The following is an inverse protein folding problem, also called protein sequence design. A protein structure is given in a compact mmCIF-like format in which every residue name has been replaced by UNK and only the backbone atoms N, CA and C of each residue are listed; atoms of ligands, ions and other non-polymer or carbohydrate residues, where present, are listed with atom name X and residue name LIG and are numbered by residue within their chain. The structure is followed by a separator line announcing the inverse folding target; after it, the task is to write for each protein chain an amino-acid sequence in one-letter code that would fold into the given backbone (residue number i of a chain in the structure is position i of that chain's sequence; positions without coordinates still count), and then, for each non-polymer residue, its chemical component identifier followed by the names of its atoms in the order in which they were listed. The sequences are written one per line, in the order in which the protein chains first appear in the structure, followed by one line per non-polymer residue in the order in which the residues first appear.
data_IF_564121862530
#
_entry.id   IF_564121862530
#
_cell.length_a   1.000
_cell.length_b   1.000
_cell.length_c   1.000
_cell.angle_alpha   90.00
_cell.angle_beta   90.00
_cell.angle_gamma   90.00
#
_symmetry.space_group_name_H-M   'P 1'
#
loop_
_entity.id
_entity.type
_entity.pdbx_description
1 polymer ?
#
# COMPACT_ATOMS: atom_id res chain seq x y z
N UNK A 1 -30.40 6.35 9.06
CA UNK A 1 -29.64 5.16 9.35
C UNK A 1 -28.61 5.25 7.63
N UNK A 2 -27.51 5.20 7.66
CA UNK A 2 -26.76 5.94 6.40
C UNK A 2 -26.53 4.77 5.27
N UNK A 3 -26.67 4.98 4.27
CA UNK A 3 -26.73 4.39 3.04
C UNK A 3 -25.53 3.52 3.03
N UNK A 4 -24.07 4.24 3.18
CA UNK A 4 -22.99 3.40 3.66
C UNK A 4 -22.90 2.40 4.33
N UNK A 5 -23.53 1.76 5.34
CA UNK A 5 -23.59 0.92 6.05
C UNK A 5 -24.24 0.01 5.85
N UNK A 6 -25.11 0.09 4.76
CA UNK A 6 -26.16 -0.61 4.04
C UNK A 6 -25.46 -1.40 3.26
N UNK A 7 -24.31 -0.85 2.56
CA UNK A 7 -23.92 -1.60 1.31
C UNK A 7 -22.90 -2.55 1.90
N UNK A 8 -22.05 -1.48 3.37
CA UNK A 8 -20.84 -2.54 3.98
C UNK A 8 -21.12 -3.42 4.56
N UNK A 9 -22.33 -3.73 5.29
CA UNK A 9 -22.86 -4.46 5.91
C UNK A 9 -23.43 -5.79 4.83
N UNK A 10 -24.36 -5.67 3.91
CA UNK A 10 -24.57 -6.81 2.75
C UNK A 10 -24.11 -7.63 2.80
N UNK A 11 -22.42 -7.66 2.59
CA UNK A 11 -21.62 -8.52 2.15
C UNK A 11 -20.85 -8.91 3.83
N UNK A 12 -21.34 -8.45 5.11
CA UNK A 12 -20.76 -9.23 6.10
C UNK A 12 -21.86 -10.09 6.57
N UNK A 13 -21.01 -11.07 6.52
CA UNK A 13 -21.15 -12.68 7.47
C UNK A 13 -21.14 -12.41 8.88
N UNK A 14 -22.30 -11.95 9.45
CA UNK A 14 -22.56 -12.13 10.85
C UNK A 14 -23.07 -13.72 10.93
N UNK A 15 -22.54 -14.28 12.27
CA UNK A 15 -22.14 -15.56 13.25
C UNK A 15 -23.73 -15.87 13.68
N UNK A 16 -24.18 -16.78 13.02
CA UNK A 16 -25.68 -17.08 13.10
C UNK A 16 -26.10 -17.38 14.71
N UNK A 17 -25.26 -17.27 15.71
CA UNK A 17 -25.26 -17.07 17.10
C UNK A 17 -25.72 -16.29 17.65
N UNK A 18 -25.50 -15.25 17.33
CA UNK A 18 -25.32 -13.64 17.64
C UNK A 18 -26.89 -13.36 18.16
N UNK A 19 -27.32 -13.07 18.71
CA UNK A 19 -28.43 -12.69 19.45
C UNK A 19 -29.09 -11.06 18.79
N UNK A 20 -30.12 -10.84 18.50
CA UNK A 20 -30.51 -9.81 17.92
C UNK A 20 -29.91 -8.69 18.66
N UNK A 21 -29.68 -8.56 19.97
CA UNK A 21 -28.98 -7.29 20.76
C UNK A 21 -27.72 -7.14 20.86
N UNK A 22 -27.19 -8.69 20.23
CA UNK A 22 -25.59 -8.41 20.18
C UNK A 22 -25.39 -8.18 18.92
N UNK A 23 -26.19 -8.25 17.97
CA UNK A 23 -25.83 -7.90 15.98
C UNK A 23 -26.23 -6.17 16.44
N UNK A 24 -27.01 -6.24 17.20
CA UNK A 24 -27.13 -4.13 17.24
C UNK A 24 -26.04 -3.58 17.51
N UNK A 25 -25.60 -4.41 18.66
CA UNK A 25 -24.08 -3.36 18.93
C UNK A 25 -23.26 -3.79 18.59
N UNK A 26 -22.95 -4.97 17.77
CA UNK A 26 -21.96 -4.80 16.73
C UNK A 26 -22.04 -3.80 15.37
N UNK A 27 -23.27 -3.40 15.05
CA UNK A 27 -23.56 -2.46 13.59
C UNK A 27 -23.61 -1.26 14.59
N UNK A 28 -23.90 -0.86 15.68
CA UNK A 28 -23.46 -0.07 16.43
C UNK A 28 -21.71 0.43 16.99
N UNK A 29 -20.94 -0.62 17.18
CA UNK A 29 -19.40 -0.35 16.77
C UNK A 29 -19.20 -0.24 15.49
N UNK A 30 -19.47 -0.81 14.85
CA UNK A 30 -18.84 -0.93 13.20
C UNK A 30 -19.12 0.09 12.61
N UNK A 31 -19.96 0.91 12.79
CA UNK A 31 -20.46 2.31 12.23
C UNK A 31 -19.65 3.39 13.38
N UNK A 32 -19.44 3.56 14.69
CA UNK A 32 -18.79 4.02 15.43
C UNK A 32 -17.09 4.34 14.68
N UNK A 33 -17.03 2.96 13.79
CA UNK A 33 -15.15 3.14 13.41
C UNK A 33 -14.94 2.64 11.63
N UNK A 34 -16.64 3.35 11.32
CA UNK A 34 -17.01 2.85 9.60
C UNK A 34 -15.19 3.21 8.69
N UNK A 35 -14.25 4.63 9.29
CA UNK A 35 -13.53 4.96 9.13
C UNK A 35 -12.08 4.33 8.64
N UNK A 36 -12.10 3.19 9.61
CA UNK A 36 -11.25 1.99 9.30
C UNK A 36 -11.68 1.19 8.53
N UNK A 37 -12.48 1.01 7.88
CA UNK A 37 -13.02 0.05 6.80
C UNK A 37 -12.41 1.04 5.71
N UNK A 38 -11.72 0.32 4.81
CA UNK A 38 -12.10 1.07 3.34
C UNK A 38 -13.38 0.18 2.12
N UNK A 39 -13.38 1.54 1.05
CA UNK A 39 -14.51 1.38 0.47
C UNK A 39 -14.01 1.19 -0.92
N UNK A 40 -15.02 0.51 -1.85
CA UNK A 40 -14.38 0.76 -3.18
C UNK A 40 -13.65 1.94 -3.81
N UNK A 41 -14.54 3.43 -3.06
CA UNK A 41 -14.60 4.58 -3.59
C UNK A 41 -12.83 5.28 -2.88
N UNK A 42 -12.44 4.72 -1.62
CA UNK A 42 -11.72 5.17 -0.73
C UNK A 42 -10.77 3.88 -0.07
N UNK A 43 -10.44 2.92 -1.03
CA UNK A 43 -9.69 1.80 -0.47
C UNK A 43 -8.69 1.85 0.10
N UNK A 44 -7.97 2.95 0.34
CA UNK A 44 -6.66 3.24 1.07
C UNK A 44 -7.12 4.38 2.43
N UNK A 45 -6.53 4.46 3.02
CA UNK A 45 -6.68 4.77 4.66
C UNK A 45 -5.19 5.65 4.53
N UNK A 46 -5.59 6.78 5.16
CA UNK A 46 -3.92 7.31 5.52
C UNK A 46 -4.05 7.48 7.21
N UNK A 47 -2.72 7.47 7.60
CA UNK A 47 -2.77 7.98 9.20
C UNK A 47 -2.46 9.32 9.66
N UNK A 48 -2.94 10.48 9.95
CA UNK A 48 -3.18 11.88 9.62
C UNK A 48 -2.05 11.84 11.08
N UNK A 49 -0.76 12.87 10.23
CA UNK A 49 -0.13 13.70 10.74
C UNK A 49 1.09 12.59 11.64
N UNK A 50 1.64 11.27 10.72
CA UNK A 50 2.13 9.83 10.94
C UNK A 50 2.84 9.68 9.85
N UNK A 51 3.82 9.94 9.94
CA UNK A 51 5.09 10.11 8.92
C UNK A 51 6.28 9.03 8.81
N UNK A 52 6.22 7.95 7.71
CA UNK A 52 7.52 7.47 8.68
C UNK A 52 9.08 7.51 7.48
N UNK A 53 10.11 7.61 7.91
CA UNK A 53 11.25 8.28 7.44
C UNK A 53 12.07 6.99 7.18
N UNK A 54 12.52 7.22 5.92
CA UNK A 54 13.40 6.25 5.47
C UNK A 54 14.97 6.78 5.79
N UNK A 55 15.52 6.25 6.47
CA UNK A 55 16.72 7.00 7.35
C UNK A 55 18.11 5.70 6.74
N UNK A 56 18.63 6.72 5.23
CA UNK A 56 20.02 5.67 5.03
C UNK A 56 21.55 5.97 6.16
N UNK A 57 22.02 5.09 6.09
CA UNK A 57 23.62 4.84 6.61
C UNK A 57 25.42 5.38 5.70
N UNK A 58 24.31 6.66 4.96
CA UNK A 58 25.24 6.67 3.87
C UNK A 58 24.89 8.34 3.64
N UNK A 59 25.87 9.31 3.18
CA UNK A 59 25.21 10.45 2.89
C UNK A 59 25.34 11.00 1.18
N UNK A 60 25.50 12.05 1.41
CA UNK A 60 25.40 12.27 -0.64
C UNK A 60 26.76 12.57 -0.92
N UNK A 61 27.34 12.11 -2.12
CA UNK A 61 26.73 12.14 -3.13
C UNK A 61 25.90 10.48 -2.58
N UNK A 62 24.97 10.13 -3.16
CA UNK A 62 24.65 8.54 -2.80
C UNK A 62 25.65 7.45 -3.66
N UNK A 63 25.90 6.26 -3.01
CA UNK A 63 26.67 4.94 -3.66
C UNK A 63 25.82 4.64 -4.93
N UNK A 64 26.40 4.23 -6.48
CA UNK A 64 25.43 3.98 -7.68
C UNK A 64 24.75 2.73 -7.38
N UNK A 65 24.72 1.86 -6.36
CA UNK A 65 24.00 0.83 -5.90
C UNK A 65 21.98 1.51 -5.89
N UNK A 66 22.38 2.40 -5.27
CA UNK A 66 21.12 3.23 -4.85
C UNK A 66 20.38 4.09 -6.54
N UNK A 67 21.30 3.88 -7.10
CA UNK A 67 20.73 4.31 -8.45
C UNK A 67 20.56 3.54 -9.65
N UNK A 68 19.86 2.19 -9.50
CA UNK A 68 19.58 1.49 -10.45
C UNK A 68 18.46 0.84 -11.51
N UNK A 69 19.31 0.79 -12.83
CA UNK A 69 17.99 1.58 -14.18
C UNK A 69 17.16 0.29 -13.78
N UNK A 70 15.92 0.45 -14.43
CA UNK A 70 14.65 -0.45 -14.52
C UNK A 70 15.59 -1.72 -15.52
N UNK A 71 14.65 -2.65 -14.78
CA UNK A 71 14.95 -4.21 -15.42
C UNK A 71 14.52 -4.59 -16.50
N UNK A 72 14.84 -4.90 -18.02
CA UNK A 72 13.93 -5.33 -19.32
C UNK A 72 12.36 -5.73 -18.50
N UNK A 73 11.61 -5.61 -19.37
CA UNK A 73 10.31 -6.05 -19.59
C UNK A 73 10.05 -6.72 -20.40
N UNK A 74 9.26 -7.86 -20.63
CA UNK A 74 8.53 -8.34 -21.83
C UNK A 74 7.49 -7.20 -22.27
N UNK A 75 6.78 -7.69 -23.04
CA UNK A 75 5.76 -6.46 -23.83
C UNK A 75 4.20 -6.69 -22.84
N UNK A 76 4.23 -8.16 -22.52
CA UNK A 76 3.11 -8.46 -21.10
C UNK A 76 3.60 -7.51 -20.34
N UNK A 77 4.96 -7.79 -19.53
CA UNK A 77 5.47 -7.58 -18.20
C UNK A 77 5.07 -5.65 -18.42
N UNK A 78 5.20 -5.03 -19.24
CA UNK A 78 4.93 -3.56 -19.57
C UNK A 78 3.49 -2.90 -19.46
N UNK A 79 2.82 -3.43 -20.39
CA UNK A 79 1.36 -3.44 -20.36
C UNK A 79 1.28 -3.77 -18.67
N UNK A 80 0.62 -4.34 -18.05
CA UNK A 80 0.11 -5.23 -17.10
C UNK A 80 1.21 -3.90 -15.94
N UNK A 81 2.42 -3.45 -15.98
CA UNK A 81 3.64 -2.12 -15.07
C UNK A 81 2.85 -0.98 -14.87
N UNK A 82 2.24 -0.85 -16.31
CA UNK A 82 1.58 0.29 -17.15
C UNK A 82 -0.19 0.45 -16.05
N UNK A 83 -0.72 -0.64 -16.38
CA UNK A 83 -1.92 -0.61 -15.62
C UNK A 83 -1.60 -0.63 -14.30
N UNK A 84 -0.62 -0.87 -13.42
CA UNK A 84 -0.59 -1.22 -12.07
C UNK A 84 -0.38 0.57 -11.29
N UNK A 85 1.04 0.76 -12.66
CA UNK A 85 1.37 2.71 -12.02
C UNK A 85 -0.20 3.20 -12.42
N UNK A 86 -0.48 3.00 -13.05
CA UNK A 86 -2.17 3.74 -13.19
C UNK A 86 -2.85 3.84 -12.43
N UNK A 87 -3.24 2.59 -11.59
CA UNK A 87 -3.72 2.65 -10.46
C UNK A 87 -3.48 3.57 -9.18
N UNK A 88 -2.44 3.17 -9.34
CA UNK A 88 -1.97 3.66 -7.84
C UNK A 88 -1.44 4.94 -8.09
N UNK A 89 -1.30 5.72 -8.90
CA UNK A 89 -1.43 6.90 -9.39
C UNK A 89 -2.88 7.84 -8.99
N UNK A 90 -3.74 7.00 -9.64
CA UNK A 90 -5.32 7.49 -9.68
C UNK A 90 -5.74 7.52 -7.92
N UNK A 91 -5.05 6.24 -7.51
CA UNK A 91 -5.08 6.67 -5.91
C UNK A 91 -3.84 7.42 -5.04
N UNK A 92 -3.43 8.37 -5.51
CA UNK A 92 -2.41 9.10 -5.06
C UNK A 92 -0.93 8.77 -4.65
N UNK A 93 -1.13 7.27 -4.93
CA UNK A 93 0.06 6.54 -4.26
C UNK A 93 1.09 7.27 -4.64
N UNK A 94 1.28 6.75 -6.10
CA UNK A 94 2.31 7.58 -6.95
C UNK A 94 1.97 8.75 -7.46
N UNK A 95 2.84 9.35 -7.80
CA UNK A 95 3.14 10.73 -8.70
C UNK A 95 4.25 10.83 -9.86
N UNK A 96 3.77 11.18 -10.93
CA UNK A 96 5.35 11.54 -12.12
C UNK A 96 6.21 12.58 -11.11
N UNK A 97 7.43 12.08 -11.66
CA UNK A 97 8.83 12.67 -11.06
C UNK A 97 8.62 14.12 -11.95
N UNK A 98 8.37 15.36 -10.90
CA UNK A 98 8.73 16.87 -12.00
C UNK A 98 10.03 17.05 -12.69
N UNK A 99 9.87 17.89 -14.21
CA UNK A 99 11.20 18.12 -14.76
C UNK A 99 12.88 18.41 -13.73
N UNK A 100 12.13 18.96 -12.64
CA UNK A 100 13.40 19.88 -12.23
C UNK A 100 13.67 19.24 -10.68
N UNK A 101 12.91 17.97 -10.63
CA UNK A 101 13.27 17.40 -9.58
C UNK A 101 14.82 16.40 -9.85
N UNK A 102 15.53 15.86 -8.87
CA UNK A 102 16.42 15.27 -9.22
C UNK A 102 15.97 14.02 -8.24
N UNK A 103 16.02 12.93 -9.27
CA UNK A 103 15.78 11.49 -8.74
C UNK A 103 17.04 10.52 -7.79
N UNK A 104 17.38 11.07 -6.63
CA UNK A 104 19.03 10.11 -6.09
C UNK A 104 18.81 8.86 -5.95
N UNK A 105 17.47 8.08 -5.54
CA UNK A 105 17.33 6.97 -5.36
C UNK A 105 16.07 5.90 -6.01
N UNK A 106 16.48 5.25 -6.64
CA UNK A 106 15.51 4.79 -7.61
C UNK A 106 15.40 2.76 -7.15
N UNK A 107 14.27 2.87 -7.52
CA UNK A 107 14.01 1.46 -7.23
C UNK A 107 13.35 0.56 -8.64
N UNK A 108 13.95 -0.28 -8.79
CA UNK A 108 13.91 -1.52 -10.26
C UNK A 108 12.29 -2.50 -9.23
N UNK A 109 11.27 -2.04 -10.56
CA UNK A 109 10.28 -2.67 -10.68
C UNK A 109 9.61 -3.79 -11.31
N UNK A 110 9.38 -4.99 -10.99
CA UNK A 110 9.25 -6.31 -11.45
C UNK A 110 7.77 -6.55 -11.49
N UNK A 111 7.32 -7.14 -13.13
CA UNK A 111 5.89 -7.70 -12.94
C UNK A 111 6.17 -9.24 -11.97
N UNK A 112 5.42 -9.58 -11.39
CA UNK A 112 5.45 -10.94 -11.05
C UNK A 112 3.50 -11.60 -11.38
N UNK A 113 3.87 -13.22 -11.54
CA UNK A 113 2.06 -13.04 -11.86
C UNK A 113 2.14 -14.59 -10.54
N UNK A 114 0.69 -14.49 -10.40
CA UNK A 114 0.28 -15.46 -9.31
C UNK A 114 -1.06 -15.72 -9.13
N UNK A 115 -1.32 -17.09 -9.95
CA UNK A 115 -2.78 -17.64 -9.94
C UNK A 115 -3.43 -16.79 -11.31
N UNK A 116 -2.73 -16.65 -12.06
CA UNK A 116 -3.48 -15.77 -13.12
C UNK A 116 -3.48 -13.78 -12.98
N UNK A 117 -3.27 -13.38 -11.61
CA UNK A 117 -3.08 -12.27 -11.29
C UNK A 117 -1.28 -11.89 -11.65
N UNK A 118 -1.60 -9.99 -12.03
CA UNK A 118 -0.01 -9.57 -12.21
C UNK A 118 -0.16 -8.94 -10.90
N UNK A 119 1.02 -8.82 -10.58
CA UNK A 119 1.67 -8.09 -9.15
C UNK A 119 2.66 -7.35 -9.48
N UNK A 120 2.64 -6.21 -8.83
CA UNK A 120 3.92 -5.24 -9.23
C UNK A 120 5.35 -5.45 -7.64
N UNK A 121 6.01 -5.07 -7.81
CA UNK A 121 6.94 -6.01 -7.24
C UNK A 121 7.94 -4.87 -6.99
N UNK A 122 9.07 -4.20 -6.32
CA UNK A 122 9.87 -3.41 -5.92
C UNK A 122 10.99 -3.94 -5.84
N UNK A 123 12.45 -4.16 -6.16
CA UNK A 123 13.50 -4.49 -5.76
C UNK A 123 14.29 -3.48 -4.89
N UNK A 124 13.33 -4.22 -2.90
CA UNK A 124 14.52 -2.87 -2.22
C UNK A 124 15.86 -3.59 -1.90
N UNK A 125 16.52 -4.36 -2.12
CA UNK A 125 17.66 -5.12 -1.75
C UNK A 125 18.71 -3.71 -2.12
N UNK A 126 18.86 -2.83 -2.66
CA UNK A 126 19.72 -2.04 -2.44
C UNK A 126 19.39 -1.00 -1.79
N UNK A 127 18.09 -0.43 -1.46
CA UNK A 127 17.75 0.22 -0.21
C UNK A 127 17.98 -0.40 0.95
N UNK A 128 17.48 -1.09 1.34
CA UNK A 128 17.81 -2.18 2.72
C UNK A 128 19.44 -2.23 3.17
N UNK A 129 20.23 -2.71 1.99
CA UNK A 129 21.92 -2.70 2.52
C UNK A 129 22.01 -1.20 3.79
N UNK A 130 21.54 -0.04 2.88
CA UNK A 130 21.89 1.08 3.43
C UNK A 130 20.97 1.70 4.64
N UNK A 131 19.75 0.72 4.41
CA UNK A 131 18.56 1.56 5.34
C UNK A 131 18.95 1.16 7.02
N UNK A 132 18.68 2.31 7.89
CA UNK A 132 19.19 2.03 9.37
C UNK A 132 17.82 1.18 9.91
N UNK A 133 17.89 -0.19 10.64
CA UNK A 133 17.28 -0.64 10.58
C UNK A 133 16.15 0.00 12.42
N UNK A 134 15.08 0.43 12.28
CA UNK A 134 14.65 0.98 13.32
C UNK A 134 13.73 -0.78 14.03
N UNK A 135 14.66 -0.94 15.39
CA UNK A 135 14.53 -1.87 16.01
C UNK A 135 13.44 -1.45 16.96
N UNK A 136 12.27 -1.66 16.56
CA UNK A 136 11.31 -1.68 17.43
C UNK A 136 10.72 -3.27 18.14
N UNK A 137 10.61 -3.30 19.26
CA UNK A 137 10.33 -4.53 19.76
C UNK A 137 8.53 -5.16 19.52
N UNK A 138 8.43 -6.00 19.02
CA UNK A 138 6.74 -6.17 18.51
C UNK A 138 6.93 -7.53 19.68
N UNK A 139 5.72 -7.05 20.28
CA UNK A 139 5.31 -7.88 22.06
C UNK A 139 5.44 -9.55 21.23
N UNK A 140 5.89 -9.99 21.07
CA UNK A 140 5.13 -11.70 21.39
C UNK A 140 4.50 -12.31 22.10
N UNK A 141 2.97 -12.60 21.66
CA UNK A 141 2.27 -12.52 22.11
C UNK A 141 1.85 -14.23 22.37
#
# INVERSE_FOLDING_TARGET
MDFFITEQLKEAEFNHELTVKMKEKLIHLLFKYKNVFGTDKEPLGAIIGHEVDIILNVERPYPPLLRRPAYPASPRAREDLEVHIKELMDLGVLRKVGHIEQVEVTTPVIITWHNGKSRMVGDFRAQNTYTIPERYPIPRH
#
